data_IF_509076118847
#
_entry.id   IF_509076118847
#
_cell.length_a   1.000
_cell.length_b   1.000
_cell.length_c   1.000
_cell.angle_alpha   90.00
_cell.angle_beta   90.00
_cell.angle_gamma   90.00
#
_symmetry.space_group_name_H-M   'P 1'
#
loop_
_entity.id
_entity.type
_entity.pdbx_description
1 polymer ?
#
# COMPACT_ATOMS: atom_id res chain seq x y z
N UNK A 1 32.53 28.33 16.65
CA UNK A 1 32.52 27.45 17.71
C UNK A 1 30.94 26.46 16.77
N UNK A 2 31.36 25.71 15.59
CA UNK A 2 30.15 24.76 14.87
C UNK A 2 30.78 24.13 13.71
N UNK A 3 32.15 23.54 13.93
CA UNK A 3 32.45 22.48 13.09
C UNK A 3 32.99 21.50 13.29
N UNK A 4 32.42 20.64 14.46
CA UNK A 4 33.05 19.43 15.75
C UNK A 4 31.69 19.06 15.46
N UNK A 5 30.70 18.62 14.72
CA UNK A 5 29.74 17.67 14.62
C UNK A 5 29.09 17.17 13.84
N UNK A 6 30.06 16.16 12.97
CA UNK A 6 29.85 15.54 12.04
C UNK A 6 30.99 14.75 12.00
N UNK A 7 31.33 13.54 12.86
CA UNK A 7 32.40 12.09 13.12
C UNK A 7 31.59 11.30 13.33
N UNK A 8 30.92 10.56 11.69
CA UNK A 8 30.61 9.45 12.14
C UNK A 8 31.64 8.26 12.28
N UNK A 9 31.35 7.74 13.19
CA UNK A 9 32.39 6.87 13.98
C UNK A 9 31.87 5.15 12.75
N UNK A 10 32.84 5.08 11.80
CA UNK A 10 32.69 3.62 11.17
C UNK A 10 33.60 3.09 11.39
N UNK A 11 32.28 1.94 12.38
CA UNK A 11 32.88 0.61 13.27
C UNK A 11 33.24 -0.57 12.22
N UNK A 12 34.71 -0.58 12.06
CA UNK A 12 35.03 -1.86 11.26
C UNK A 12 35.61 -2.70 11.85
N UNK A 13 34.40 -3.86 12.02
CA UNK A 13 34.62 -4.92 12.88
C UNK A 13 36.05 -5.84 12.69
N UNK A 14 37.11 -5.21 12.95
CA UNK A 14 38.68 -5.44 12.56
C UNK A 14 38.58 -7.55 13.52
N UNK A 15 38.60 -8.32 12.19
CA UNK A 15 38.96 -9.63 12.61
C UNK A 15 40.81 -9.71 12.78
N UNK A 16 41.01 -9.92 14.64
CA UNK A 16 42.04 -10.31 14.82
C UNK A 16 42.27 -11.98 14.46
N UNK A 17 43.18 -11.98 13.95
CA UNK A 17 44.11 -13.28 13.33
C UNK A 17 45.09 -13.60 14.77
N UNK A 18 44.34 -14.98 15.23
CA UNK A 18 45.28 -15.60 16.30
C UNK A 18 46.74 -15.43 15.81
N UNK A 19 47.91 -15.44 16.25
CA UNK A 19 49.37 -15.67 15.49
C UNK A 19 49.40 -17.21 16.30
N UNK A 20 49.90 -17.76 15.10
CA UNK A 20 49.71 -19.40 15.01
C UNK A 20 50.93 -19.96 15.54
N UNK A 21 51.44 -19.38 16.48
CA UNK A 21 52.64 -19.50 17.20
C UNK A 21 52.85 -20.09 18.75
N UNK A 22 51.39 -20.40 19.15
CA UNK A 22 51.36 -20.95 20.63
C UNK A 22 50.96 -22.02 21.12
N UNK A 23 51.19 -23.22 20.18
CA UNK A 23 50.33 -24.90 20.25
C UNK A 23 51.55 -25.89 19.85
N UNK A 24 52.65 -25.43 19.75
CA UNK A 24 53.75 -26.95 20.41
C UNK A 24 54.17 -26.75 21.73
N UNK A 25 53.41 -27.48 21.99
CA UNK A 25 53.87 -27.87 23.58
C UNK A 25 52.89 -29.06 24.38
N UNK A 26 52.29 -29.96 23.88
CA UNK A 26 52.39 -31.23 24.93
C UNK A 26 51.67 -32.23 24.03
N UNK A 27 52.76 -33.11 23.36
CA UNK A 27 52.48 -34.49 22.90
C UNK A 27 52.60 -35.58 24.49
N UNK A 28 51.88 -36.18 25.07
CA UNK A 28 51.64 -37.27 25.54
C UNK A 28 50.27 -37.88 25.79
N UNK A 29 49.86 -39.01 25.20
CA UNK A 29 48.94 -39.88 25.63
C UNK A 29 47.60 -39.83 25.52
N UNK A 30 46.71 -39.87 24.41
CA UNK A 30 45.88 -39.95 24.21
C UNK A 30 45.49 -41.02 22.78
N UNK A 31 45.09 -42.18 23.32
CA UNK A 31 44.78 -43.17 22.22
C UNK A 31 44.18 -42.95 20.69
N UNK A 32 44.67 -43.10 19.72
CA UNK A 32 44.14 -42.93 18.11
C UNK A 32 43.44 -44.07 18.56
N UNK A 33 42.14 -44.35 18.65
CA UNK A 33 40.73 -44.67 18.24
C UNK A 33 40.42 -44.25 16.87
N UNK A 34 40.11 -44.89 15.69
CA UNK A 34 40.18 -44.51 14.38
C UNK A 34 38.61 -43.92 14.48
N UNK A 35 38.91 -42.66 13.91
CA UNK A 35 37.65 -42.01 14.08
C UNK A 35 37.41 -41.76 12.51
N UNK A 36 36.31 -43.05 11.94
CA UNK A 36 35.62 -43.11 11.30
C UNK A 36 35.34 -41.65 10.46
N UNK A 37 35.19 -41.29 9.13
CA UNK A 37 34.88 -39.91 8.68
C UNK A 37 33.93 -39.93 8.47
N UNK A 38 33.63 -39.05 9.87
CA UNK A 38 32.07 -38.59 9.88
C UNK A 38 32.08 -37.42 8.79
N UNK A 39 31.17 -37.98 8.04
CA UNK A 39 31.20 -37.29 6.86
C UNK A 39 30.01 -35.46 7.15
N UNK A 40 31.05 -35.39 7.68
CA UNK A 40 31.02 -33.59 8.33
C UNK A 40 31.64 -32.32 7.02
N UNK A 41 30.82 -32.37 5.69
CA UNK A 41 30.93 -31.20 4.85
C UNK A 41 30.25 -31.74 3.83
N UNK A 42 28.67 -31.85 3.86
CA UNK A 42 27.92 -31.72 2.91
C UNK A 42 26.98 -30.59 3.21
N UNK A 43 27.77 -29.42 2.84
CA UNK A 43 27.12 -28.42 2.38
C UNK A 43 25.95 -28.04 1.44
N UNK A 44 25.02 -28.30 2.37
CA UNK A 44 23.50 -28.66 1.56
C UNK A 44 23.71 -27.32 1.78
N UNK A 45 23.15 -26.98 0.30
CA UNK A 45 23.27 -25.92 -0.34
C UNK A 45 21.91 -25.39 0.03
N UNK A 46 21.28 -24.24 0.81
CA UNK A 46 20.21 -23.68 1.57
C UNK A 46 18.80 -23.69 -0.05
N UNK A 47 18.39 -24.46 0.42
CA UNK A 47 17.10 -25.36 -0.71
C UNK A 47 16.05 -23.96 -1.12
N UNK A 48 16.29 -23.66 -2.53
CA UNK A 48 15.55 -22.62 -2.97
C UNK A 48 14.16 -23.17 -3.75
N UNK A 49 13.45 -22.31 -2.67
CA UNK A 49 11.85 -22.69 -3.24
C UNK A 49 11.83 -22.59 -4.64
N UNK A 50 11.08 -23.75 -5.93
CA UNK A 50 10.84 -23.90 -7.13
C UNK A 50 9.64 -22.30 -7.32
N UNK A 51 10.03 -21.44 -8.43
CA UNK A 51 8.94 -20.75 -8.72
C UNK A 51 7.62 -21.38 -8.97
N UNK A 52 7.06 -22.85 -9.24
CA UNK A 52 5.80 -23.02 -9.26
C UNK A 52 4.84 -23.27 -8.09
N UNK A 53 5.97 -23.34 -7.13
CA UNK A 53 5.38 -23.83 -5.47
C UNK A 53 5.02 -22.48 -5.15
N UNK A 54 6.23 -21.32 -5.04
CA UNK A 54 5.59 -20.22 -4.37
C UNK A 54 4.30 -19.59 -4.93
N UNK A 55 3.58 -20.00 -5.89
CA UNK A 55 2.22 -19.31 -6.28
C UNK A 55 0.70 -20.43 -5.27
N UNK A 56 1.25 -19.96 -3.92
CA UNK A 56 -0.12 -20.31 -2.94
C UNK A 56 -1.52 -19.86 -3.38
N UNK A 57 -2.62 -19.89 -2.51
CA UNK A 57 -3.50 -19.42 -3.11
C UNK A 57 -3.37 -17.94 -2.49
N UNK A 58 -3.42 -17.97 -1.09
CA UNK A 58 -3.09 -17.39 -0.32
C UNK A 58 -2.08 -15.85 -0.89
N UNK A 59 -0.96 -16.49 -1.28
CA UNK A 59 0.04 -15.31 -1.84
C UNK A 59 -0.66 -14.78 -3.27
N UNK A 60 -1.40 -15.67 -3.96
CA UNK A 60 -2.35 -15.01 -5.61
C UNK A 60 -3.02 -13.98 -4.84
N UNK A 61 -4.24 -14.68 -4.11
CA UNK A 61 -5.03 -13.42 -3.51
C UNK A 61 -4.29 -11.99 -2.58
N UNK A 62 -3.50 -12.32 -1.70
CA UNK A 62 -2.67 -11.03 -1.56
C UNK A 62 -2.02 -10.09 -2.85
N UNK A 63 -1.64 -11.19 -3.45
CA UNK A 63 -1.18 -10.01 -4.93
C UNK A 63 -2.20 -9.26 -6.25
N UNK A 64 -3.54 -10.31 -6.16
CA UNK A 64 -4.48 -9.47 -6.49
C UNK A 64 -5.00 -8.35 -6.39
N UNK A 65 -5.27 -8.61 -4.76
CA UNK A 65 -5.78 -7.22 -4.20
C UNK A 65 -4.83 -6.32 -3.93
N UNK A 66 -4.07 -6.40 -3.64
CA UNK A 66 -2.76 -5.24 -4.12
C UNK A 66 -2.64 -4.81 -5.41
N UNK A 67 -3.26 -5.39 -6.58
CA UNK A 67 -3.11 -4.64 -7.73
C UNK A 67 -4.87 -4.51 -8.78
N UNK A 68 -5.60 -4.70 -7.61
CA UNK A 68 -6.89 -3.90 -7.44
C UNK A 68 -6.59 -2.53 -6.70
N UNK A 69 -6.11 -2.70 -5.32
CA UNK A 69 -5.85 -1.63 -4.50
C UNK A 69 -4.91 -0.60 -4.86
N UNK A 70 -3.69 -0.62 -6.07
CA UNK A 70 -3.41 0.27 -6.64
C UNK A 70 -3.71 0.71 -7.76
N UNK A 71 -5.16 -0.15 -8.13
CA UNK A 71 -5.73 -0.06 -9.39
C UNK A 71 -6.82 1.49 -9.22
N UNK A 72 -7.36 0.93 -8.38
CA UNK A 72 -8.55 2.19 -7.87
C UNK A 72 -7.38 3.88 -7.02
N UNK A 73 -6.36 3.25 -6.61
CA UNK A 73 -5.84 4.65 -6.30
C UNK A 73 -5.04 5.33 -7.21
N UNK A 74 -4.55 4.26 -8.67
CA UNK A 74 -4.50 5.55 -9.24
C UNK A 74 -4.95 6.39 -10.58
N UNK A 75 -6.49 5.30 -10.71
CA UNK A 75 -7.09 5.94 -11.09
C UNK A 75 -8.27 6.97 -10.11
N UNK A 76 -7.83 7.25 -8.67
CA UNK A 76 -8.37 8.16 -8.39
C UNK A 76 -7.22 9.55 -8.17
N UNK A 77 -6.06 9.50 -8.46
CA UNK A 77 -5.10 10.15 -8.49
C UNK A 77 -5.33 11.28 -9.74
N UNK A 78 -5.97 10.24 -10.89
CA UNK A 78 -6.18 11.09 -12.37
C UNK A 78 -7.67 11.78 -12.12
N UNK A 79 -8.74 11.20 -11.51
CA UNK A 79 -9.92 11.61 -11.55
C UNK A 79 -9.71 12.70 -10.67
N UNK A 80 -9.38 12.77 -9.18
CA UNK A 80 -9.44 13.35 -8.37
C UNK A 80 -9.69 15.19 -8.89
N UNK A 81 -8.92 15.31 -9.37
CA UNK A 81 -7.90 16.71 -9.72
C UNK A 81 -8.74 17.11 -10.84
N UNK A 82 -9.32 15.94 -11.87
CA UNK A 82 -9.68 16.24 -13.29
C UNK A 82 -11.11 17.07 -12.36
N UNK A 83 -11.43 16.05 -11.62
CA UNK A 83 -13.26 16.25 -11.26
C UNK A 83 -13.34 18.00 -10.69
N UNK A 84 -12.02 17.66 -9.70
CA UNK A 84 -12.16 19.49 -8.74
C UNK A 84 -12.33 20.82 -10.11
N UNK A 85 -11.61 20.36 -11.20
CA UNK A 85 -11.51 21.21 -11.98
C UNK A 85 -12.70 21.35 -13.23
N UNK A 86 -13.23 20.08 -13.39
CA UNK A 86 -14.84 20.15 -14.37
C UNK A 86 -15.45 20.80 -13.98
N UNK A 87 -15.81 21.62 -15.37
CA UNK A 87 -17.16 22.77 -15.11
C UNK A 87 -17.80 22.70 -13.99
N UNK A 88 -18.24 23.21 -13.36
CA UNK A 88 -19.93 23.34 -12.39
C UNK A 88 -21.11 24.12 -13.01
N UNK A 89 -21.59 22.56 -13.57
CA UNK A 89 -22.72 22.85 -14.19
C UNK A 89 -23.84 22.92 -13.16
N UNK A 90 -23.57 22.32 -11.74
CA UNK A 90 -24.51 22.30 -10.61
C UNK A 90 -25.50 21.04 -11.16
N UNK A 91 -26.62 21.07 -9.81
CA UNK A 91 -27.68 19.80 -9.54
C UNK A 91 -28.34 20.04 -10.60
N UNK A 92 -28.76 19.22 -11.29
CA UNK A 92 -29.79 20.05 -12.62
C UNK A 92 -31.04 19.14 -12.12
N UNK A 93 -31.66 20.00 -11.74
CA UNK A 93 -33.47 19.39 -11.71
C UNK A 93 -33.82 20.21 -12.60
N UNK A 94 -33.84 19.40 -13.97
CA UNK A 94 -34.66 19.47 -15.16
C UNK A 94 -35.79 18.57 -14.77
N UNK A 95 -36.97 18.86 -14.62
CA UNK A 95 -37.75 18.24 -15.13
C UNK A 95 -38.30 16.79 -14.67
N UNK A 96 -37.62 16.40 -13.24
CA UNK A 96 -37.92 15.18 -12.39
C UNK A 96 -37.37 14.11 -12.52
N UNK A 97 -36.53 13.49 -11.09
CA UNK A 97 -36.52 12.70 -10.77
C UNK A 97 -34.86 12.25 -10.97
N UNK A 98 -33.84 12.35 -10.12
CA UNK A 98 -33.15 11.56 -9.39
C UNK A 98 -31.92 12.06 -9.16
N UNK A 99 -32.04 12.11 -7.45
CA UNK A 99 -31.26 12.06 -6.28
C UNK A 99 -29.76 11.97 -6.92
N UNK A 100 -29.37 10.86 -7.08
CA UNK A 100 -28.37 10.46 -8.26
C UNK A 100 -27.81 11.07 -8.81
N UNK A 101 -28.31 12.09 -9.96
CA UNK A 101 -27.75 12.61 -11.08
C UNK A 101 -27.02 13.69 -10.90
N UNK A 102 -25.55 14.05 -10.71
CA UNK A 102 -24.87 15.00 -10.91
C UNK A 102 -24.18 15.65 -12.10
N UNK A 103 -24.57 16.47 -12.41
CA UNK A 103 -23.99 17.06 -13.63
C UNK A 103 -22.42 17.89 -13.31
N UNK A 104 -21.43 17.81 -13.92
CA UNK A 104 -19.85 18.72 -13.82
C UNK A 104 -19.43 18.03 -12.42
N UNK A 105 -18.55 19.10 -12.24
CA UNK A 105 -17.46 18.96 -11.40
C UNK A 105 -17.76 20.72 -10.11
N UNK A 106 -16.19 20.17 -9.28
CA UNK A 106 -16.00 22.01 -8.72
C UNK A 106 -16.32 23.15 -9.15
N UNK A 107 -15.54 22.95 -10.69
CA UNK A 107 -14.86 24.63 -11.67
C UNK A 107 -13.67 25.01 -10.54
N UNK A 108 -13.30 24.47 -10.06
CA UNK A 108 -12.47 24.84 -9.10
C UNK A 108 -10.88 25.66 -10.02
N UNK A 109 -10.27 26.46 -10.03
CA UNK A 109 -9.11 27.07 -10.25
C UNK A 109 -8.24 25.97 -9.98
N UNK A 110 -6.99 25.62 -11.09
CA UNK A 110 -6.20 24.84 -11.39
C UNK A 110 -5.12 24.69 -9.68
N UNK A 111 -4.79 26.53 -9.38
CA UNK A 111 -4.65 26.89 -8.35
C UNK A 111 -4.76 26.42 -7.15
N UNK A 112 -5.87 26.20 -6.64
CA UNK A 112 -6.40 25.73 -6.07
C UNK A 112 -6.90 24.79 -5.87
N UNK A 113 -6.61 23.38 -6.83
CA UNK A 113 -6.85 22.44 -6.82
C UNK A 113 -5.41 22.08 -6.31
N UNK A 114 -4.21 22.62 -6.92
CA UNK A 114 -2.68 22.27 -6.60
C UNK A 114 -2.37 22.86 -4.97
N UNK A 115 -3.24 23.65 -4.78
CA UNK A 115 -2.77 24.13 -3.02
C UNK A 115 -3.86 22.98 -2.14
N UNK A 116 -5.12 22.23 -2.68
CA UNK A 116 -5.28 21.76 -1.75
C UNK A 116 -4.29 19.70 -1.77
N UNK A 117 -4.35 19.68 -2.67
CA UNK A 117 -3.01 18.18 -3.17
C UNK A 117 -1.53 18.82 -2.17
N UNK A 118 -1.46 19.92 -2.34
CA UNK A 118 -0.29 20.15 -1.47
C UNK A 118 -0.24 20.13 0.02
N UNK A 119 -1.12 20.75 0.72
CA UNK A 119 -1.42 21.21 1.98
C UNK A 119 -1.94 19.43 2.68
N UNK A 120 -2.71 18.20 1.77
CA UNK A 120 -2.76 17.26 1.99
C UNK A 120 -1.25 16.04 2.08
N UNK A 121 -0.74 16.77 1.06
CA UNK A 121 0.82 15.50 1.33
C UNK A 121 1.81 16.17 2.57
N UNK A 122 1.52 17.43 2.86
CA UNK A 122 2.30 18.16 3.77
C UNK A 122 1.67 17.94 5.33
N UNK A 123 0.12 17.20 5.63
CA UNK A 123 -0.60 16.90 6.50
C UNK A 123 -0.28 15.39 6.65
N UNK A 124 -0.19 14.48 5.41
CA UNK A 124 -0.17 13.01 5.41
C UNK A 124 1.02 12.59 5.88
N UNK A 125 2.42 12.93 5.64
CA UNK A 125 3.99 12.57 5.96
C UNK A 125 3.84 12.37 7.39
N UNK A 126 3.52 13.60 8.80
CA UNK A 126 2.92 13.36 9.63
C UNK A 126 1.97 12.03 10.23
N UNK A 127 1.24 11.90 9.85
CA UNK A 127 0.15 10.74 9.89
C UNK A 127 0.97 9.34 9.55
N UNK A 128 1.74 9.04 8.41
CA UNK A 128 2.35 8.51 7.98
C UNK A 128 3.38 7.66 8.59
N UNK A 129 4.47 9.10 9.51
CA UNK A 129 5.29 8.41 10.33
C UNK A 129 5.16 8.05 11.77
N UNK A 130 3.68 8.73 12.43
CA UNK A 130 3.73 8.75 13.74
C UNK A 130 2.50 8.04 14.04
N UNK A 131 1.36 7.87 12.74
CA UNK A 131 -0.06 7.23 13.34
C UNK A 131 -0.08 5.84 12.90
N UNK A 132 0.91 5.27 11.42
CA UNK A 132 1.02 4.01 11.28
C UNK A 132 1.52 2.79 12.29
N UNK A 133 2.74 3.19 13.01
CA UNK A 133 3.48 2.24 13.96
C UNK A 133 2.63 1.86 14.98
N UNK A 134 2.10 3.16 16.07
CA UNK A 134 1.08 3.16 17.01
C UNK A 134 -0.27 2.10 16.62
N UNK A 135 -0.54 2.46 15.32
CA UNK A 135 -2.09 1.95 15.01
C UNK A 135 -1.88 0.45 14.44
N UNK A 136 -0.79 0.31 14.23
CA UNK A 136 -0.33 -1.68 13.78
C UNK A 136 -0.05 -2.63 14.83
N UNK A 137 0.50 -1.97 15.67
CA UNK A 137 1.29 -2.45 17.28
C UNK A 137 -0.28 -2.91 18.20
N UNK A 138 -1.11 -2.04 17.93
CA UNK A 138 -2.51 -1.92 18.66
C UNK A 138 -3.61 -2.94 17.86
N UNK A 139 -3.73 -3.00 16.96
CA UNK A 139 -4.82 -3.93 16.02
C UNK A 139 -4.60 -5.01 15.33
N UNK A 140 -2.75 -5.01 15.22
CA UNK A 140 -2.20 -6.24 14.41
C UNK A 140 -2.56 -5.59 12.27
N UNK A 141 -1.92 -6.12 11.90
CA UNK A 141 -1.23 -5.64 10.19
C UNK A 141 -2.96 -5.88 9.55
N UNK A 142 -3.40 -7.37 9.69
CA UNK A 142 -5.13 -7.81 9.03
C UNK A 142 -6.07 -6.91 9.22
N UNK A 143 -6.21 -6.79 10.33
CA UNK A 143 -7.44 -5.98 11.09
C UNK A 143 -7.44 -4.40 10.25
N UNK A 144 -5.86 -4.07 11.01
CA UNK A 144 -5.38 -2.73 10.47
C UNK A 144 -6.28 -2.11 9.23
N UNK A 145 -5.66 -3.46 7.85
CA UNK A 145 -5.63 -3.31 6.33
C UNK A 145 -6.61 -3.42 6.33
N UNK A 146 -7.90 -4.28 6.46
CA UNK A 146 -9.55 -4.21 6.36
C UNK A 146 -10.04 -2.91 6.80
N UNK A 147 -10.01 -2.36 7.87
CA UNK A 147 -10.47 -1.29 8.40
C UNK A 147 -10.19 -0.15 7.51
N UNK A 148 -9.09 0.15 6.86
CA UNK A 148 -9.10 1.12 6.34
C UNK A 148 -9.11 1.15 5.03
N UNK A 149 -9.37 -0.04 4.15
CA UNK A 149 -9.41 -0.66 3.08
C UNK A 149 -11.18 -0.06 2.88
N UNK A 150 -12.13 -0.53 3.37
CA UNK A 150 -13.20 0.37 3.65
C UNK A 150 -13.43 1.82 3.64
N UNK A 151 -12.39 2.53 3.79
CA UNK A 151 -12.37 4.44 3.66
C UNK A 151 -12.50 4.43 2.37
N UNK A 152 -11.33 3.88 1.35
CA UNK A 152 -11.69 4.11 -0.34
C UNK A 152 -13.15 3.90 -0.76
N UNK A 153 -13.82 3.14 -0.61
CA UNK A 153 -15.22 2.74 -1.53
C UNK A 153 -16.22 3.74 0.04
N UNK A 154 -15.68 4.43 0.88
CA UNK A 154 -16.94 5.18 1.74
C UNK A 154 -15.77 6.69 0.66
N UNK A 155 -15.02 6.95 0.60
CA UNK A 155 -14.44 8.15 0.05
C UNK A 155 -14.73 8.62 -2.00
N UNK A 156 -15.06 7.25 -2.37
CA UNK A 156 -15.20 7.38 -3.83
C UNK A 156 -16.72 7.61 -3.59
N UNK A 157 -17.72 7.03 -2.72
CA UNK A 157 -19.35 7.12 -2.58
C UNK A 157 -19.75 8.97 -2.26
N UNK A 158 -18.50 9.44 -1.17
CA UNK A 158 -19.07 11.08 -0.97
C UNK A 158 -18.54 11.72 -1.61
N UNK A 159 -17.77 11.51 -3.22
CA UNK A 159 -17.28 12.76 -3.74
C UNK A 159 -17.99 12.91 -4.36
N UNK A 160 -19.31 12.73 -5.17
CA UNK A 160 -20.32 13.00 -6.04
C UNK A 160 -21.15 13.71 -5.63
N UNK A 161 -21.57 13.70 -3.88
CA UNK A 161 -22.55 14.67 -3.42
C UNK A 161 -21.82 16.03 -2.59
N UNK A 162 -20.08 16.15 -3.14
CA UNK A 162 -19.53 17.53 -2.71
C UNK A 162 -20.29 18.93 -4.16
N UNK A 163 -20.88 17.68 -5.13
CA UNK A 163 -21.27 18.93 -5.82
C UNK A 163 -22.60 19.41 -5.82
N UNK A 164 -23.46 19.08 -5.29
CA UNK A 164 -24.73 19.18 -4.31
C UNK A 164 -24.31 20.43 -3.39
N UNK A 165 -23.43 20.01 -2.63
CA UNK A 165 -23.00 20.80 -1.46
C UNK A 165 -22.38 22.09 -1.86
N UNK A 166 -21.87 22.61 -3.15
CA UNK A 166 -21.39 23.88 -4.00
C UNK A 166 -23.10 24.43 -4.47
N UNK A 167 -23.40 23.36 -4.85
CA UNK A 167 -25.20 24.20 -5.57
C UNK A 167 -25.98 24.59 -3.92
N UNK A 168 -25.91 23.83 -3.36
CA UNK A 168 -26.91 24.33 -2.13
C UNK A 168 -26.49 25.52 -1.46
N UNK A 169 -24.89 26.07 -1.08
CA UNK A 169 -24.42 27.02 -0.58
C UNK A 169 -24.46 28.09 -1.50
N UNK A 170 -25.44 28.89 -1.09
CA UNK A 170 -25.72 30.49 -1.77
C UNK A 170 -24.45 31.24 -1.96
N UNK A 171 -24.13 31.32 -3.21
CA UNK A 171 -22.46 32.23 -3.45
C UNK A 171 -22.33 33.88 -2.38
N UNK A 172 -23.01 34.53 -1.90
CA UNK A 172 -22.89 35.27 -1.79
C UNK A 172 -22.94 35.03 0.07
N UNK A 173 -23.46 34.14 0.55
CA UNK A 173 -23.40 33.54 2.12
C UNK A 173 -21.36 33.62 2.33
N UNK A 174 -21.12 34.64 3.44
CA UNK A 174 -19.54 34.68 3.52
C UNK A 174 -19.18 33.49 4.35
N UNK A 175 -19.87 32.23 4.34
CA UNK A 175 -19.14 31.32 4.78
C UNK A 175 -19.00 30.07 3.67
N UNK A 176 -20.02 30.07 2.73
CA UNK A 176 -19.86 29.07 1.64
C UNK A 176 -18.62 28.50 1.14
N UNK A 177 -17.71 29.12 0.89
CA UNK A 177 -16.13 28.93 0.02
C UNK A 177 -16.10 28.00 1.68
N UNK A 178 -16.06 28.54 2.61
CA UNK A 178 -15.22 27.76 3.36
C UNK A 178 -15.51 26.38 3.95
N UNK A 179 -17.14 26.12 3.51
CA UNK A 179 -17.37 25.24 3.94
C UNK A 179 -17.46 24.09 2.44
N UNK A 180 -17.52 24.76 1.43
CA UNK A 180 -17.66 24.28 0.53
C UNK A 180 -15.62 22.73 0.49
N UNK A 181 -14.58 23.99 0.86
CA UNK A 181 -12.97 23.64 1.17
C UNK A 181 -13.12 22.55 2.12
N UNK A 182 -13.76 22.95 3.11
CA UNK A 182 -13.83 21.64 4.71
C UNK A 182 -14.55 20.50 4.30
N UNK A 183 -15.46 19.94 3.15
CA UNK A 183 -15.63 19.28 2.84
C UNK A 183 -14.40 18.77 1.73
N UNK A 184 -14.08 19.21 0.66
CA UNK A 184 -13.05 18.70 -0.14
C UNK A 184 -11.81 17.99 0.91
N UNK A 185 -11.66 18.78 1.53
CA UNK A 185 -10.49 18.72 3.07
C UNK A 185 -10.99 16.74 3.47
N UNK A 186 -11.72 17.19 3.89
CA UNK A 186 -12.57 15.95 4.98
C UNK A 186 -12.43 14.57 3.69
N UNK A 187 -12.95 15.32 2.66
CA UNK A 187 -12.84 14.06 1.63
C UNK A 187 -11.88 13.46 1.16
N UNK A 188 -10.53 14.28 0.96
CA UNK A 188 -9.65 14.05 0.65
C UNK A 188 -8.38 13.18 1.73
N UNK A 189 -8.73 13.90 3.06
CA UNK A 189 -7.96 13.51 3.93
C UNK A 189 -8.52 11.74 4.50
N UNK A 190 -9.97 11.58 4.07
CA UNK A 190 -10.51 10.04 4.48
C UNK A 190 -9.58 9.31 3.07
N UNK A 191 -9.79 9.87 2.17
CA UNK A 191 -8.42 8.70 1.21
C UNK A 191 -6.93 8.45 1.57
N UNK A 192 -6.41 10.10 2.14
CA UNK A 192 -5.09 9.98 2.85
C UNK A 192 -4.46 8.92 3.66
N UNK A 193 -5.93 9.20 4.64
CA UNK A 193 -5.59 8.52 6.06
C UNK A 193 -5.73 6.64 5.52
N UNK A 194 -6.63 6.79 4.74
CA UNK A 194 -7.22 5.33 4.16
C UNK A 194 -5.76 4.61 3.41
N UNK A 195 -5.05 5.24 2.44
CA UNK A 195 -3.94 5.22 2.05
C UNK A 195 -2.47 5.17 2.75
N UNK A 196 -2.62 5.88 3.83
CA UNK A 196 -1.30 6.23 4.85
C UNK A 196 -1.29 4.31 5.61
N UNK A 197 -2.61 3.89 6.12
CA UNK A 197 -2.66 2.67 6.69
C UNK A 197 -2.81 1.64 5.83
N UNK A 198 -3.34 1.35 4.81
CA UNK A 198 -3.12 -0.01 3.86
C UNK A 198 -2.32 0.03 3.07
N UNK A 199 -1.72 1.11 2.91
CA UNK A 199 -0.30 0.58 1.63
C UNK A 199 0.89 -0.13 2.31
N UNK A 200 1.30 0.20 3.54
CA UNK A 200 2.39 -0.19 4.87
C UNK A 200 1.82 -1.73 4.81
N UNK A 201 0.53 -1.54 5.14
CA UNK A 201 0.14 -3.15 5.98
C UNK A 201 -0.29 -4.11 5.37
N UNK A 202 -0.34 -3.33 3.56
CA UNK A 202 -0.10 -4.54 2.44
C UNK A 202 0.98 -4.77 2.21
N UNK A 203 2.13 -4.12 1.95
CA UNK A 203 3.33 -4.47 1.47
C UNK A 203 3.35 -5.79 2.87
N UNK A 204 3.65 -5.24 4.17
CA UNK A 204 3.53 -6.24 4.81
C UNK A 204 2.98 -8.08 4.79
N UNK A 205 1.68 -7.70 4.76
CA UNK A 205 1.03 -9.04 3.96
C UNK A 205 1.54 -9.70 2.99
N UNK A 206 1.66 -8.70 2.32
CA UNK A 206 2.49 -9.92 1.15
C UNK A 206 3.94 -10.64 1.65
N UNK A 207 4.35 -9.67 2.11
CA UNK A 207 5.80 -10.37 2.67
C UNK A 207 5.30 -11.71 3.62
N UNK A 208 4.51 -11.53 4.23
CA UNK A 208 3.74 -12.31 5.19
C UNK A 208 3.10 -13.37 4.76
N UNK A 209 2.52 -13.16 3.67
CA UNK A 209 2.06 -14.50 2.76
C UNK A 209 3.12 -14.55 1.22
N UNK A 210 4.58 -14.62 1.47
CA UNK A 210 5.68 -15.77 0.93
C UNK A 210 5.71 -16.78 1.68
N UNK A 211 5.59 -18.54 0.97
CA UNK A 211 5.82 -19.24 1.68
C UNK A 211 7.02 -19.82 2.01
N UNK A 212 7.88 -18.78 1.89
CA UNK A 212 9.13 -19.20 2.32
C UNK A 212 9.76 -18.13 2.27
N UNK A 213 11.35 -17.52 3.14
CA UNK A 213 12.48 -16.87 2.93
C UNK A 213 13.03 -16.71 1.84
N UNK A 214 13.35 -17.62 0.87
CA UNK A 214 13.99 -17.58 -0.32
C UNK A 214 13.39 -17.22 -1.35
N UNK A 215 11.74 -17.31 -1.09
CA UNK A 215 10.61 -17.07 -2.15
C UNK A 215 10.88 -14.97 -2.16
N UNK A 216 11.18 -14.35 -0.52
CA UNK A 216 10.12 -13.16 -0.42
C UNK A 216 10.64 -12.17 -1.70
N UNK A 217 11.99 -12.12 -1.77
CA UNK A 217 12.52 -11.37 -3.02
C UNK A 217 11.35 -11.44 -4.41
N UNK A 218 11.17 -12.66 -4.55
CA UNK A 218 10.22 -13.12 -6.04
C UNK A 218 8.75 -12.82 -5.65
N UNK A 219 8.30 -12.78 -4.31
CA UNK A 219 7.00 -12.46 -4.01
C UNK A 219 6.74 -11.06 -4.45
N UNK A 220 7.62 -10.14 -4.16
CA UNK A 220 7.75 -8.73 -3.88
C UNK A 220 7.88 -8.04 -5.23
N UNK A 221 8.46 -8.68 -6.15
CA UNK A 221 9.04 -8.37 -7.35
C UNK A 221 7.68 -8.50 -8.29
N UNK A 222 6.85 -10.25 -7.82
CA UNK A 222 5.70 -10.35 -8.46
C UNK A 222 4.75 -9.31 -7.88
N UNK A 223 4.28 -9.07 -7.19
CA UNK A 223 3.52 -8.04 -6.59
C UNK A 223 3.69 -5.85 -7.17
N UNK A 224 5.11 -6.47 -6.84
CA UNK A 224 5.03 -4.69 -7.65
C UNK A 224 5.35 -4.73 -9.19
N UNK A 225 5.52 -5.76 -9.96
CA UNK A 225 4.92 -5.87 -11.30
C UNK A 225 3.84 -5.51 -11.66
N UNK A 226 2.57 -6.64 -10.72
CA UNK A 226 1.13 -6.65 -11.14
C UNK A 226 0.76 -5.22 -10.58
N UNK A 227 1.40 -4.35 -9.18
CA UNK A 227 0.86 -3.54 -8.98
C UNK A 227 1.11 -2.05 -9.90
N UNK A 228 2.44 -2.18 -10.65
CA UNK A 228 2.34 -1.16 -11.35
C UNK A 228 1.89 -1.50 -13.28
N UNK A 229 1.54 -2.89 -13.28
CA UNK A 229 0.75 -2.99 -14.13
C UNK A 229 -0.58 -2.47 -14.27
N UNK A 230 -1.08 -2.63 -13.19
CA UNK A 230 -2.57 -1.79 -12.94
C UNK A 230 -2.51 -0.77 -12.83
N UNK A 231 -1.75 0.05 -11.77
CA UNK A 231 -1.67 1.68 -12.03
C UNK A 231 -1.08 2.56 -13.45
N UNK A 232 -0.36 1.80 -14.75
CA UNK A 232 -0.77 1.82 -15.64
C UNK A 232 -1.79 2.38 -16.32
N UNK A 233 -2.57 0.93 -16.11
CA UNK A 233 -3.61 1.40 -17.06
C UNK A 233 -4.99 1.81 -16.19
N UNK A 234 -4.71 2.04 -14.88
CA UNK A 234 -5.59 3.23 -14.56
C UNK A 234 -6.25 4.52 -14.84
N UNK A 235 -4.94 5.04 -15.11
CA UNK A 235 -5.31 6.46 -15.44
C UNK A 235 -6.09 6.86 -16.84
N UNK A 236 -5.82 5.27 -17.72
CA UNK A 236 -5.99 5.06 -19.54
C UNK A 236 -7.96 4.68 -18.57
N UNK A 237 -8.36 4.13 -18.05
CA UNK A 237 -9.93 3.25 -18.00
C UNK A 237 -10.56 4.42 -17.20
N UNK A 238 -9.24 5.14 -16.14
CA UNK A 238 -10.34 6.18 -15.32
C UNK A 238 -11.15 7.68 -16.36
N UNK A 239 -9.95 8.28 -16.99
CA UNK A 239 -9.99 9.35 -17.67
C UNK A 239 -10.96 9.20 -18.65
N UNK A 240 -11.11 7.21 -19.74
CA UNK A 240 -12.10 7.40 -20.37
C UNK A 240 -13.48 7.10 -20.40
N UNK A 241 -13.62 6.68 -18.54
CA UNK A 241 -14.92 6.68 -17.99
C UNK A 241 -15.78 8.02 -17.41
N UNK A 242 -14.53 8.70 -16.83
CA UNK A 242 -14.61 10.31 -16.76
C UNK A 242 -15.64 11.13 -17.86
N UNK A 243 -14.24 10.76 -19.04
CA UNK A 243 -14.95 11.49 -20.27
C UNK A 243 -16.45 11.55 -20.48
N UNK A 244 -16.48 10.20 -20.52
CA UNK A 244 -17.65 9.52 -21.11
C UNK A 244 -18.92 9.20 -20.28
N UNK A 245 -19.12 9.75 -19.05
CA UNK A 245 -19.81 10.37 -18.04
C UNK A 245 -20.01 11.62 -18.10
N UNK A 246 -18.60 12.30 -18.50
CA UNK A 246 -19.07 13.64 -18.17
C UNK A 246 -20.04 14.68 -19.57
N UNK A 247 -19.63 13.86 -21.07
CA UNK A 247 -20.05 13.88 -21.91
C UNK A 247 -21.64 13.72 -21.81
N UNK A 248 -22.47 13.23 -20.96
CA UNK A 248 -23.72 12.92 -20.75
C UNK A 248 -24.48 13.42 -19.18
N UNK A 249 -23.46 14.09 -19.08
CA UNK A 249 -23.80 14.78 -17.78
C UNK A 249 -24.09 13.78 -16.14
N UNK A 250 -23.75 12.61 -16.07
CA UNK A 250 -23.71 11.90 -15.12
C UNK A 250 -22.23 11.57 -14.58
N UNK A 251 -21.07 12.85 -14.15
CA UNK A 251 -20.22 12.52 -13.38
C UNK A 251 -19.78 11.46 -12.61
N UNK A 252 -21.24 10.98 -11.69
CA UNK A 252 -21.05 10.70 -10.61
C UNK A 252 -20.91 9.41 -11.25
N UNK A 253 -20.75 8.54 -12.19
CA UNK A 253 -20.93 7.33 -12.99
C UNK A 253 -19.41 6.71 -12.87
N UNK A 254 -18.64 7.70 -12.79
CA UNK A 254 -17.18 7.39 -12.68
C UNK A 254 -16.97 6.69 -11.24
N UNK A 255 -16.92 7.79 -10.27
CA UNK A 255 -17.23 7.92 -8.85
C UNK A 255 -18.21 6.28 -8.27
N UNK A 256 -18.70 5.94 -8.64
CA UNK A 256 -19.59 4.71 -8.31
C UNK A 256 -19.08 3.66 -8.80
N UNK A 257 -18.70 3.33 -10.92
CA UNK A 257 -17.46 2.39 -10.78
C UNK A 257 -16.38 2.28 -10.00
N UNK A 258 -15.78 3.64 -9.33
CA UNK A 258 -14.44 3.36 -8.49
C UNK A 258 -15.30 2.62 -7.12
N UNK A 259 -16.16 3.04 -6.65
CA UNK A 259 -16.76 2.66 -5.31
C UNK A 259 -16.93 0.92 -5.20
N UNK A 260 -17.59 0.96 -6.41
CA UNK A 260 -17.61 -0.74 -7.01
C UNK A 260 -16.19 -1.55 -7.02
N UNK A 261 -15.18 -1.09 -7.84
CA UNK A 261 -14.17 -1.81 -7.95
C UNK A 261 -13.67 -1.55 -6.31
N UNK A 262 -13.45 -1.07 -5.49
CA UNK A 262 -13.01 -0.93 -4.37
C UNK A 262 -13.64 -1.43 -3.16
N UNK A 263 -15.43 -1.66 -3.46
CA UNK A 263 -15.95 -2.83 -3.02
C UNK A 263 -15.98 -4.15 -2.75
N UNK A 264 -15.38 -4.47 -4.23
CA UNK A 264 -14.46 -5.91 -5.24
C UNK A 264 -13.61 -6.16 -4.17
N UNK A 265 -12.60 -5.12 -4.23
CA UNK A 265 -11.39 -5.34 -3.01
C UNK A 265 -11.68 -5.36 -1.64
N UNK A 266 -12.58 -4.86 -1.20
CA UNK A 266 -12.89 -5.36 0.21
C UNK A 266 -13.59 -6.57 0.79
N UNK A 267 -14.17 -7.10 -0.54
CA UNK A 267 -14.77 -8.80 -0.47
C UNK A 267 -14.05 -9.41 -0.97
N UNK A 268 -12.64 -9.14 -1.38
CA UNK A 268 -11.65 -10.00 -2.03
C UNK A 268 -10.96 -9.86 -0.38
N UNK A 269 -10.96 -9.02 0.32
CA UNK A 269 -9.81 -8.55 1.15
C UNK A 269 -10.06 -10.06 2.63
N UNK A 270 -11.81 -10.32 2.38
CA UNK A 270 -11.77 -11.26 3.79
C UNK A 270 -11.59 -12.87 3.32
N UNK A 271 -10.93 -12.91 1.60
CA UNK A 271 -10.58 -14.40 1.87
C UNK A 271 -8.72 -14.69 1.61
N UNK A 272 -8.16 -13.17 1.93
CA UNK A 272 -6.71 -13.14 2.45
C UNK A 272 -6.33 -13.58 4.07
N UNK A 273 -5.43 -14.53 3.77
CA UNK A 273 -5.20 -14.59 5.20
C UNK A 273 -3.79 -14.14 5.31
N UNK A 274 -3.31 -13.22 6.80
CA UNK A 274 -1.79 -13.07 7.44
C UNK A 274 -1.55 -14.62 7.61
N UNK A 275 -0.57 -14.70 6.23
CA UNK A 275 1.09 -16.10 6.29
C UNK A 275 1.69 -16.01 7.23
N UNK A 276 2.56 -16.59 7.64
CA UNK A 276 3.39 -17.17 8.63
C UNK A 276 5.08 -16.71 8.10
N UNK A 277 4.64 -16.34 6.74
CA UNK A 277 6.20 -15.55 5.71
C UNK A 277 6.98 -17.10 6.38
N UNK A 278 6.35 -18.32 6.11
CA UNK A 278 7.48 -20.04 6.20
C UNK A 278 6.39 -20.88 6.09
N UNK A 279 5.50 -21.17 5.08
CA UNK A 279 4.16 -21.92 4.63
C UNK A 279 4.63 -23.41 4.60
N UNK A 280 6.07 -23.26 3.35
CA UNK A 280 6.40 -24.73 3.11
C UNK A 280 8.02 -24.23 3.56
N UNK A 281 8.03 -25.72 3.87
CA UNK A 281 9.69 -25.91 4.47
C UNK A 281 10.44 -26.81 3.49
N UNK A 282 11.68 -26.68 3.48
CA UNK A 282 12.33 -27.33 2.60
C UNK A 282 13.57 -28.32 3.85
N UNK A 283 14.06 -29.25 2.74
CA UNK A 283 15.34 -30.13 3.40
C UNK A 283 16.57 -28.73 3.67
N UNK A 284 16.86 -29.08 5.10
CA UNK A 284 17.69 -28.27 6.10
C UNK A 284 17.60 -27.11 6.79
N UNK A 285 15.96 -26.47 6.43
CA UNK A 285 15.37 -25.55 7.85
C UNK A 285 15.05 -25.86 9.04
N UNK A 286 14.70 -27.19 9.41
CA UNK A 286 14.74 -27.90 10.68
C UNK A 286 16.19 -28.00 11.43
N UNK A 287 17.33 -27.91 11.15
CA UNK A 287 18.55 -28.23 11.29
C UNK A 287 18.91 -26.63 11.99
N UNK A 288 18.68 -25.29 11.25
CA UNK A 288 19.01 -24.37 12.09
C UNK A 288 18.40 -23.57 13.04
N UNK A 289 17.13 -24.17 13.31
CA UNK A 289 15.96 -23.62 14.63
C UNK A 289 16.72 -25.09 16.05
N UNK A 290 17.59 -26.00 15.58
CA UNK A 290 17.88 -26.76 16.76
C UNK A 290 19.41 -26.48 17.41
N UNK A 291 20.53 -25.22 16.30
CA UNK A 291 21.54 -24.68 17.48
C UNK A 291 21.20 -23.92 18.56
#
# INVERSE_FOLDING_TARGET
>A
MLSKMFRTTKKEAQYSQVPFEDLYEDESEMLLEPLEPKDTNAHVEPAILPLRRMFTRNLCLTIVCQGILEGHIGAYNTLWPSFLSLPAIGWRTNNGQNPFQFSGGLGMPVRDVALSMALLGLVGIPVQVFGYPRLSQRFGTMKLWRIFLFGFPLCYFMTPFTVILQSITSPSARGARATVWAIIVVVQALSVVSGTFVLPAQIMLTNNASPHPTALGRTHSAAVLLSSFSRSISPMLGGAVLGYSSERGMTELAWWLMCMVALGGCGLSFLVREGTGHEIWLPGDNDEESE
#
